data_IF_468129228604
#
_entry.id   IF_468129228604
#
_cell.length_a   1.000
_cell.length_b   1.000
_cell.length_c   1.000
_cell.angle_alpha   90.00
_cell.angle_beta   90.00
_cell.angle_gamma   90.00
#
_symmetry.space_group_name_H-M   'P 1'
#
loop_
_entity.id
_entity.type
_entity.pdbx_description
1 polymer ?
#
# COMPACT_ATOMS: atom_id res chain seq x y z
N UNK A 1 -43.29 -24.75 -17.08
CA UNK A 1 -42.02 -23.51 -17.37
C UNK A 1 -41.35 -22.98 -16.19
N UNK A 2 -40.25 -22.91 -15.82
CA UNK A 2 -39.84 -22.39 -14.75
C UNK A 2 -39.76 -20.70 -15.01
N UNK A 3 -40.54 -20.37 -13.93
CA UNK A 3 -40.54 -18.52 -13.71
C UNK A 3 -38.96 -18.11 -13.33
N UNK A 4 -38.68 -17.64 -14.20
CA UNK A 4 -37.32 -16.66 -13.70
C UNK A 4 -37.64 -15.21 -13.42
N UNK A 5 -37.01 -15.00 -12.43
CA UNK A 5 -37.00 -13.76 -11.57
C UNK A 5 -35.50 -13.40 -11.25
N UNK A 6 -35.42 -11.87 -11.36
CA UNK A 6 -34.45 -10.74 -12.07
C UNK A 6 -35.29 -10.03 -10.27
N UNK A 7 -33.69 -9.57 -9.20
CA UNK A 7 -34.37 -8.89 -8.39
C UNK A 7 -32.98 -8.17 -8.40
N UNK A 8 -33.15 -6.50 -8.09
CA UNK A 8 -32.20 -5.69 -7.61
C UNK A 8 -32.20 -5.29 -6.20
N UNK A 9 -31.00 -4.96 -5.84
CA UNK A 9 -31.37 -4.99 -4.40
C UNK A 9 -29.73 -3.82 -4.29
N UNK A 10 -30.35 -2.17 -3.59
CA UNK A 10 -29.49 -1.48 -3.60
C UNK A 10 -29.06 -1.31 -1.60
N UNK A 11 -27.80 -1.18 -1.51
CA UNK A 11 -27.57 -2.03 0.29
C UNK A 11 -26.26 -0.76 0.10
N UNK A 12 -26.14 -0.58 1.94
CA UNK A 12 -24.72 0.15 2.54
C UNK A 12 -23.89 -0.96 3.24
N UNK A 13 -24.79 -1.75 3.29
CA UNK A 13 -24.03 -3.59 3.77
C UNK A 13 -23.02 -3.76 3.19
N UNK A 14 -21.68 -3.56 3.68
CA UNK A 14 -20.44 -4.22 3.16
C UNK A 14 -20.30 -5.76 3.18
N UNK A 15 -21.32 -6.15 3.52
CA UNK A 15 -21.34 -7.76 4.02
C UNK A 15 -21.71 -8.43 2.39
N UNK A 16 -22.26 -7.32 1.17
CA UNK A 16 -23.37 -8.48 0.62
C UNK A 16 -22.04 -8.70 -0.97
N UNK A 17 -20.95 -8.73 -0.33
CA UNK A 17 -19.70 -9.08 -0.81
C UNK A 17 -19.36 -10.08 -0.63
N UNK A 18 -19.37 -10.71 0.56
CA UNK A 18 -19.42 -11.94 1.46
C UNK A 18 -19.63 -12.58 0.38
N UNK A 19 -21.02 -12.74 0.62
CA UNK A 19 -22.25 -13.63 -0.10
C UNK A 19 -22.22 -14.19 -1.62
N UNK A 20 -22.03 -13.29 -1.95
CA UNK A 20 -22.10 -13.31 -4.17
C UNK A 20 -21.25 -13.40 -4.08
N UNK A 21 -19.79 -12.33 -4.19
CA UNK A 21 -18.54 -12.04 -4.56
C UNK A 21 -18.78 -10.93 -5.72
N UNK A 22 -17.70 -10.33 -6.28
CA UNK A 22 -17.72 -9.36 -7.50
C UNK A 22 -19.15 -9.20 -8.37
N UNK A 23 -19.11 -10.51 -8.92
CA UNK A 23 -19.84 -10.41 -10.37
C UNK A 23 -21.25 -9.75 -10.32
N UNK A 24 -22.11 -10.21 -9.29
CA UNK A 24 -23.63 -9.34 -9.23
C UNK A 24 -23.49 -7.87 -8.73
N UNK A 25 -22.59 -7.41 -8.41
CA UNK A 25 -22.06 -5.80 -7.82
C UNK A 25 -22.14 -4.45 -8.98
N UNK A 26 -23.05 -3.81 -8.92
CA UNK A 26 -23.01 -2.46 -9.45
C UNK A 26 -22.28 -1.21 -8.75
N UNK A 27 -21.20 -1.20 -8.53
CA UNK A 27 -20.80 0.55 -7.49
C UNK A 27 -20.69 1.61 -8.69
N UNK A 28 -22.05 2.22 -7.58
CA UNK A 28 -22.35 3.92 -7.85
C UNK A 28 -21.32 4.70 -7.27
N UNK A 29 -20.44 5.36 -7.95
CA UNK A 29 -19.29 6.35 -7.41
C UNK A 29 -19.64 7.74 -8.00
N UNK A 30 -20.14 8.47 -6.73
CA UNK A 30 -19.97 9.58 -7.15
C UNK A 30 -19.21 10.62 -7.50
N UNK A 31 -19.08 11.28 -8.33
CA UNK A 31 -17.95 12.19 -8.75
C UNK A 31 -18.43 13.83 -9.11
N UNK A 32 -17.41 14.64 -8.77
CA UNK A 32 -17.36 16.21 -9.33
C UNK A 32 -16.85 16.49 -9.75
N UNK A 33 -17.50 16.79 -11.46
CA UNK A 33 -16.33 16.97 -12.70
C UNK A 33 -16.85 18.31 -12.99
N UNK A 34 -15.92 19.68 -12.73
CA UNK A 34 -16.43 21.03 -13.39
C UNK A 34 -17.19 21.45 -12.45
N UNK A 35 -17.85 21.22 -11.14
CA UNK A 35 -18.35 21.82 -10.19
C UNK A 35 -20.46 20.83 -10.65
N UNK A 36 -19.99 19.34 -11.34
CA UNK A 36 -21.31 19.34 -11.69
C UNK A 36 -21.01 17.34 -11.14
N UNK A 37 -22.40 17.57 -10.30
CA UNK A 37 -22.15 16.08 -9.59
C UNK A 37 -22.48 15.21 -10.20
N UNK A 38 -21.87 14.03 -10.98
CA UNK A 38 -22.26 12.90 -12.00
C UNK A 38 -21.77 11.77 -11.04
N UNK A 39 -22.77 10.49 -11.55
CA UNK A 39 -22.30 8.90 -11.14
C UNK A 39 -21.97 7.89 -12.04
N UNK A 40 -20.70 7.60 -11.83
CA UNK A 40 -20.19 6.53 -12.55
C UNK A 40 -20.44 5.15 -12.17
N UNK A 41 -21.17 4.37 -12.85
CA UNK A 41 -21.39 2.91 -12.47
C UNK A 41 -20.42 2.10 -12.88
N UNK A 42 -19.76 1.50 -11.83
CA UNK A 42 -18.61 0.52 -12.28
C UNK A 42 -19.31 -1.39 -11.87
N UNK A 43 -18.81 -1.81 -13.40
CA UNK A 43 -19.38 -2.97 -13.11
C UNK A 43 -17.72 -4.28 -12.58
N UNK A 44 -18.15 -4.59 -11.28
CA UNK A 44 -17.05 -5.67 -10.43
C UNK A 44 -17.11 -6.82 -11.30
N UNK A 45 -17.97 -7.25 -11.98
CA UNK A 45 -18.04 -8.18 -13.16
C UNK A 45 -16.54 -7.92 -14.65
N UNK A 46 -16.80 -6.87 -14.58
CA UNK A 46 -15.73 -6.37 -15.74
C UNK A 46 -14.44 -6.77 -15.11
N UNK A 47 -14.00 -5.55 -13.68
CA UNK A 47 -13.20 -6.44 -13.54
C UNK A 47 -12.94 -7.84 -12.69
N UNK A 48 -13.55 -8.59 -12.27
CA UNK A 48 -13.38 -9.78 -12.13
C UNK A 48 -13.03 -11.05 -13.46
N UNK A 49 -13.31 -9.92 -14.73
CA UNK A 49 -12.81 -10.91 -16.08
C UNK A 49 -11.66 -10.86 -16.58
N UNK A 50 -11.33 -9.25 -16.29
CA UNK A 50 -9.78 -8.57 -16.43
C UNK A 50 -8.79 -9.00 -15.58
N UNK A 51 -8.68 -9.27 -14.28
CA UNK A 51 -7.76 -9.41 -13.01
C UNK A 51 -7.76 -10.67 -12.64
N UNK A 52 -7.65 -11.84 -14.14
CA UNK A 52 -7.28 -13.14 -13.29
C UNK A 52 -5.95 -13.59 -12.01
N UNK A 53 -5.04 -13.02 -11.80
CA UNK A 53 -3.96 -13.20 -11.35
C UNK A 53 -4.23 -12.77 -9.75
N UNK A 54 -4.71 -11.57 -9.19
CA UNK A 54 -5.44 -10.80 -8.26
C UNK A 54 -6.71 -10.90 -7.45
N UNK A 55 -7.98 -11.43 -8.59
CA UNK A 55 -9.34 -11.54 -8.28
C UNK A 55 -9.55 -12.42 -6.85
N UNK A 56 -8.78 -13.74 -6.95
CA UNK A 56 -9.12 -14.54 -6.18
C UNK A 56 -8.64 -14.06 -4.77
N UNK A 57 -7.73 -13.93 -4.50
CA UNK A 57 -7.10 -13.05 -3.50
C UNK A 57 -7.70 -11.93 -2.76
N UNK A 58 -8.06 -10.56 -3.84
CA UNK A 58 -8.86 -9.46 -3.05
C UNK A 58 -10.43 -10.09 -2.98
N UNK A 59 -11.08 -10.69 -3.51
CA UNK A 59 -12.59 -11.45 -3.32
C UNK A 59 -12.27 -12.28 -1.65
N UNK A 60 -11.33 -12.84 -1.20
CA UNK A 60 -11.12 -13.63 -0.48
C UNK A 60 -10.63 -12.64 0.93
N UNK A 61 -9.96 -12.05 0.12
CA UNK A 61 -9.23 -10.53 1.87
C UNK A 61 -10.50 -9.88 2.09
N UNK A 62 -11.53 -9.42 1.02
CA UNK A 62 -12.37 -8.46 1.15
C UNK A 62 -13.51 -9.09 1.57
N UNK A 63 -13.74 -10.90 1.70
CA UNK A 63 -14.78 -11.36 2.33
C UNK A 63 -14.48 -11.28 3.55
N UNK A 64 -13.48 -11.32 3.85
CA UNK A 64 -13.01 -11.79 5.41
C UNK A 64 -12.80 -10.56 6.52
N UNK A 65 -12.23 -10.07 5.57
CA UNK A 65 -11.65 -8.88 6.86
C UNK A 65 -12.12 -6.91 6.54
N UNK A 66 -12.38 -6.79 5.41
CA UNK A 66 -12.01 -5.33 4.94
C UNK A 66 -13.52 -5.47 3.51
N UNK A 67 -14.83 -5.34 3.68
CA UNK A 67 -15.92 -5.41 3.46
C UNK A 67 -15.71 -3.67 3.02
N UNK A 68 -15.49 -2.90 4.24
CA UNK A 68 -15.68 -1.66 4.45
C UNK A 68 -14.73 -0.83 3.61
N UNK A 69 -13.61 -1.31 2.47
CA UNK A 69 -13.03 -0.99 1.91
C UNK A 69 -13.94 0.20 0.53
N UNK A 70 -15.23 -0.42 0.51
CA UNK A 70 -16.57 0.06 -0.96
C UNK A 70 -17.23 1.65 -0.46
N UNK A 71 -17.24 1.41 1.07
CA UNK A 71 -17.97 2.50 1.76
C UNK A 71 -16.96 3.60 2.34
N UNK A 72 -15.59 3.52 2.08
CA UNK A 72 -14.28 4.13 2.21
C UNK A 72 -14.45 5.50 1.86
N UNK A 73 -14.41 6.69 2.34
CA UNK A 73 -13.76 8.04 1.81
C UNK A 73 -12.82 7.96 1.30
N UNK A 74 -11.53 7.32 2.32
CA UNK A 74 -10.20 7.14 1.60
C UNK A 74 -9.91 5.69 2.20
N UNK A 75 -8.75 5.15 2.00
CA UNK A 75 -8.60 3.62 2.31
C UNK A 75 -6.75 3.97 2.64
N UNK A 76 -6.06 3.11 3.48
CA UNK A 76 -4.41 3.28 4.35
C UNK A 76 -4.62 1.80 4.30
N UNK A 77 -3.51 1.54 3.36
CA UNK A 77 -3.15 0.49 3.37
C UNK A 77 -1.62 0.01 4.23
N UNK A 78 -1.31 -0.39 5.00
CA UNK A 78 -0.19 -0.86 5.97
C UNK A 78 -0.06 -1.76 5.89
N UNK A 79 1.28 -2.35 5.79
CA UNK A 79 2.18 -3.35 5.95
C UNK A 79 2.08 -4.41 6.89
N UNK A 80 1.88 -3.88 7.99
CA UNK A 80 1.89 -4.95 8.99
C UNK A 80 1.11 -4.63 10.77
N UNK A 81 0.68 -5.10 11.75
CA UNK A 81 -0.07 -5.03 12.68
C UNK A 81 0.92 -3.54 13.24
N UNK A 82 1.82 -3.11 13.66
CA UNK A 82 1.95 -2.17 14.41
C UNK A 82 1.52 -0.53 13.91
N UNK A 83 1.23 -0.42 12.21
CA UNK A 83 1.20 0.48 11.87
C UNK A 83 -0.15 0.68 12.11
N UNK A 84 -1.02 -0.58 11.39
CA UNK A 84 -2.54 -0.72 12.06
C UNK A 84 -3.42 -0.97 13.34
N UNK A 85 -2.65 -0.89 14.27
CA UNK A 85 -2.56 -0.25 15.97
C UNK A 85 -2.22 0.80 16.22
N UNK A 86 -1.06 1.78 15.63
CA UNK A 86 -0.85 2.92 15.97
C UNK A 86 -1.14 4.47 15.44
N UNK A 87 -1.49 3.79 13.63
CA UNK A 87 -2.07 4.75 12.88
C UNK A 87 -3.58 5.33 13.92
N UNK A 88 -4.49 4.69 13.98
CA UNK A 88 -6.10 5.83 15.04
C UNK A 88 -5.46 6.24 15.69
N UNK A 89 -4.38 5.77 16.53
CA UNK A 89 -4.27 6.53 17.74
C UNK A 89 -3.54 7.54 17.31
N UNK A 90 -2.57 7.90 16.63
CA UNK A 90 -2.12 9.09 15.45
C UNK A 90 -2.88 10.14 14.78
N UNK A 91 -4.03 9.71 14.33
CA UNK A 91 -4.65 10.40 13.95
C UNK A 91 -6.16 11.35 15.01
N UNK A 92 -6.00 10.39 16.09
CA UNK A 92 -6.75 10.95 17.69
C UNK A 92 -5.72 11.85 17.82
N UNK A 93 -4.43 12.39 18.67
CA UNK A 93 -3.85 12.67 18.95
C UNK A 93 -3.24 14.08 18.37
N UNK A 94 -2.79 13.91 16.70
CA UNK A 94 -2.29 14.67 15.72
C UNK A 94 -3.54 15.82 15.34
N UNK A 95 -2.74 17.17 15.65
CA UNK A 95 -4.16 18.27 15.94
C UNK A 95 -4.17 18.49 13.95
N UNK A 96 -3.48 18.24 13.44
CA UNK A 96 -3.56 18.71 11.79
C UNK A 96 -4.10 17.65 11.43
N UNK A 97 -4.73 16.19 11.91
CA UNK A 97 -5.15 15.22 11.45
C UNK A 97 -7.27 15.31 11.87
N UNK A 98 -7.46 16.39 12.41
CA UNK A 98 -9.21 16.68 12.87
C UNK A 98 -9.69 16.01 11.88
N UNK A 99 -9.69 16.80 10.52
CA UNK A 99 -10.82 16.22 9.65
C UNK A 99 -10.89 14.85 9.17
N UNK A 100 -9.45 14.01 9.56
CA UNK A 100 -9.48 12.71 9.19
C UNK A 100 -10.32 11.64 10.02
N UNK A 101 -10.63 12.43 11.54
CA UNK A 101 -11.50 11.60 12.57
C UNK A 101 -12.89 11.14 12.03
N UNK A 102 -13.28 12.40 11.12
CA UNK A 102 -14.61 12.54 10.48
C UNK A 102 -15.07 12.17 9.51
N UNK A 103 -13.55 11.03 8.90
CA UNK A 103 -13.53 10.49 7.68
C UNK A 103 -14.19 8.97 7.80
N UNK A 104 -14.74 8.46 6.68
CA UNK A 104 -14.50 7.08 6.90
C UNK A 104 -13.99 6.03 6.28
N UNK A 105 -12.74 6.53 7.16
CA UNK A 105 -10.64 5.90 6.60
C UNK A 105 -11.22 3.79 6.80
N UNK A 106 -11.10 3.54 5.43
CA UNK A 106 -10.45 2.30 5.94
C UNK A 106 -9.14 1.84 6.04
N UNK A 107 -8.70 0.91 7.02
CA UNK A 107 -7.40 1.03 7.28
C UNK A 107 -7.21 -0.75 7.07
N UNK A 108 -6.60 -1.14 6.53
CA UNK A 108 -6.24 -2.35 5.66
C UNK A 108 -4.93 -3.11 5.96
N UNK A 109 -4.46 -3.44 7.27
CA UNK A 109 -3.04 -4.28 7.37
C UNK A 109 -2.83 -5.39 5.90
N UNK A 110 -1.77 -5.32 5.29
CA UNK A 110 -1.83 -6.23 3.95
C UNK A 110 -1.05 -7.42 4.40
N UNK A 111 -0.16 -7.34 5.41
CA UNK A 111 0.34 -8.69 6.13
C UNK A 111 1.77 -8.95 5.11
N UNK A 112 2.29 -7.87 5.15
CA UNK A 112 3.78 -7.76 3.90
C UNK A 112 3.73 -6.46 3.11
N UNK A 113 4.59 -6.87 2.65
CA UNK A 113 5.10 -5.87 1.47
C UNK A 113 3.76 -6.57 -0.26
N UNK A 114 3.00 -6.58 0.09
CA UNK A 114 1.69 -6.63 -0.64
C UNK A 114 0.60 -6.01 -1.22
N UNK A 115 0.93 -4.80 -0.81
CA UNK A 115 -0.13 -3.74 -0.97
C UNK A 115 -0.19 -3.60 -2.93
N UNK A 116 0.99 -3.96 -3.54
CA UNK A 116 0.71 -3.83 -5.35
C UNK A 116 -0.61 -4.47 -5.03
N UNK A 117 -0.83 -5.74 -4.74
CA UNK A 117 -1.61 -6.72 -5.12
C UNK A 117 -3.44 -6.14 -4.84
N UNK A 118 -3.41 -4.78 -4.60
CA UNK A 118 -4.50 -3.70 -4.52
C UNK A 118 -4.66 -3.34 -5.10
N UNK A 119 -3.69 -2.63 -6.30
CA UNK A 119 -3.61 -1.37 -7.16
C UNK A 119 -4.44 -1.78 -8.45
N UNK A 120 -5.00 -2.59 -8.61
CA UNK A 120 -5.88 -3.05 -9.93
C UNK A 120 -7.63 -2.63 -9.01
N UNK A 121 -7.67 -3.18 -8.04
CA UNK A 121 -8.98 -2.76 -7.14
C UNK A 121 -9.18 -1.33 -6.59
N UNK A 122 -8.06 -0.80 -6.33
CA UNK A 122 -7.91 0.76 -6.03
C UNK A 122 -8.12 1.84 -6.89
N UNK A 123 -7.30 1.28 -8.09
CA UNK A 123 -7.68 2.24 -9.07
C UNK A 123 -9.02 2.19 -10.34
N UNK A 124 -9.30 0.42 -10.15
CA UNK A 124 -11.25 0.35 -10.59
C UNK A 124 -11.98 1.18 -10.12
N UNK A 125 -12.02 0.71 -8.44
CA UNK A 125 -12.57 1.60 -7.70
C UNK A 125 -12.92 3.32 -7.70
N UNK A 126 -11.90 4.33 -7.99
CA UNK A 126 -11.16 4.80 -8.10
C UNK A 126 -10.98 5.79 -6.87
N UNK A 127 -10.36 4.82 -5.62
CA UNK A 127 -10.42 5.19 -4.25
C UNK A 127 -8.99 6.43 -3.78
N UNK A 128 -9.21 7.04 -3.38
CA UNK A 128 -8.31 8.03 -2.74
C UNK A 128 -7.33 6.87 -1.98
N UNK A 129 -6.33 6.56 -1.99
CA UNK A 129 -5.21 5.75 -1.07
C UNK A 129 -4.06 6.19 -0.79
N UNK A 130 -3.78 5.48 0.59
CA UNK A 130 -2.44 5.75 0.97
C UNK A 130 -2.13 4.49 1.13
N UNK A 131 -0.31 4.12 0.94
CA UNK A 131 0.37 3.05 1.06
C UNK A 131 1.38 3.25 2.31
N UNK A 132 1.43 3.03 3.22
CA UNK A 132 2.69 3.03 4.33
C UNK A 132 2.93 1.69 4.05
N UNK A 133 4.22 1.05 3.75
CA UNK A 133 5.07 0.10 3.79
C UNK A 133 6.91 0.41 4.08
N UNK A 134 7.40 -0.82 4.15
CA UNK A 134 8.61 -0.78 4.90
C UNK A 134 9.40 -0.31 3.51
N UNK A 135 10.94 0.02 3.78
CA UNK A 135 12.03 -0.12 2.34
C UNK A 135 12.76 -1.40 2.10
N UNK A 136 12.59 -2.65 3.41
CA UNK A 136 13.27 -3.54 3.19
C UNK A 136 14.69 -3.89 2.37
N UNK A 137 15.53 -2.77 2.75
CA UNK A 137 16.74 -2.84 2.38
C UNK A 137 17.58 -5.01 2.24
N UNK A 138 17.84 -4.49 1.59
CA UNK A 138 18.71 -6.07 1.01
C UNK A 138 19.73 -6.00 0.27
N UNK A 139 21.03 -6.45 0.78
CA UNK A 139 22.14 -6.54 -0.55
C UNK A 139 22.33 -7.99 -1.21
N UNK A 140 22.28 -7.81 -2.15
CA UNK A 140 22.31 -8.69 -3.36
C UNK A 140 23.59 -9.55 -3.07
N UNK A 141 22.74 -11.15 -3.09
CA UNK A 141 23.71 -12.05 -3.27
C UNK A 141 23.79 -12.72 -5.00
N UNK A 142 24.56 -13.65 -5.06
CA UNK A 142 24.75 -14.14 -5.85
C UNK A 142 24.05 -15.44 -6.02
N UNK A 143 23.04 -16.09 -6.87
CA UNK A 143 22.65 -17.48 -7.43
C UNK A 143 23.42 -18.32 -6.94
N UNK A 144 23.08 -19.31 -5.81
CA UNK A 144 24.12 -20.34 -5.47
C UNK A 144 24.96 -19.83 -4.15
N UNK A 145 24.67 -19.13 -3.80
CA UNK A 145 25.35 -18.69 -2.16
C UNK A 145 24.98 -19.94 -0.68
N UNK A 146 26.11 -20.66 -0.48
CA UNK A 146 25.07 -21.65 0.36
C UNK A 146 24.64 -20.95 1.88
N UNK A 147 24.30 -20.21 2.02
CA UNK A 147 23.36 -20.15 3.24
C UNK A 147 21.61 -19.28 2.35
N UNK A 148 20.95 -19.91 1.87
CA UNK A 148 19.96 -20.18 1.54
C UNK A 148 18.92 -19.59 2.23
N UNK A 149 19.03 -20.15 3.69
CA UNK A 149 17.80 -19.72 4.73
C UNK A 149 17.71 -19.06 5.05
N UNK A 150 18.67 -17.81 4.90
CA UNK A 150 18.42 -16.35 5.55
C UNK A 150 17.81 -15.39 4.38
N UNK A 151 18.03 -15.71 2.98
CA UNK A 151 17.57 -14.65 1.60
C UNK A 151 16.34 -14.61 1.27
N UNK A 152 16.04 -12.86 1.27
CA UNK A 152 15.09 -12.52 0.99
C UNK A 152 15.07 -12.57 -0.39
N UNK A 153 13.91 -13.35 -1.30
CA UNK A 153 13.60 -13.11 -2.38
C UNK A 153 12.40 -12.01 -3.19
N UNK A 154 12.94 -11.53 -3.98
CA UNK A 154 12.45 -10.84 -4.79
C UNK A 154 12.45 -10.77 -6.21
N UNK A 155 11.02 -9.90 -6.72
CA UNK A 155 10.91 -9.66 -8.10
C UNK A 155 11.32 -8.21 -8.50
N UNK A 156 12.00 -8.67 -9.81
CA UNK A 156 12.19 -7.08 -10.42
C UNK A 156 11.67 -7.19 -11.74
N UNK A 157 11.37 -5.81 -12.23
CA UNK A 157 11.26 -6.20 -14.02
C UNK A 157 12.48 -6.53 -15.02
N UNK A 158 11.99 -7.23 -16.06
CA UNK A 158 12.77 -7.34 -16.55
C UNK A 158 13.54 -6.24 -17.87
N UNK A 159 15.08 -5.93 -18.02
CA UNK A 159 15.17 -5.12 -18.88
C UNK A 159 14.76 -4.61 -20.17
N UNK A 160 14.44 -6.11 -20.83
CA UNK A 160 13.31 -6.36 -21.92
C UNK A 160 12.08 -5.96 -21.53
N UNK A 161 10.69 -5.28 -22.20
CA UNK A 161 9.89 -5.44 -22.32
C UNK A 161 9.20 -6.26 -22.64
N UNK A 162 8.09 -6.92 -21.98
CA UNK A 162 7.09 -8.01 -22.42
C UNK A 162 7.79 -9.65 -22.04
N UNK A 163 8.91 -9.34 -21.46
CA UNK A 163 9.78 -10.62 -20.78
C UNK A 163 9.42 -10.57 -19.27
N UNK A 164 9.09 -12.23 -18.87
CA UNK A 164 9.01 -12.48 -17.44
C UNK A 164 9.73 -12.03 -16.17
N UNK A 165 9.29 -11.38 -15.15
CA UNK A 165 10.22 -10.60 -14.54
C UNK A 165 11.49 -11.53 -14.02
N UNK A 166 12.31 -11.13 -13.41
CA UNK A 166 13.75 -11.72 -12.80
C UNK A 166 13.77 -11.61 -11.02
N UNK A 167 13.99 -13.03 -10.75
CA UNK A 167 14.10 -13.58 -9.51
C UNK A 167 15.17 -13.05 -9.07
N UNK A 168 15.73 -12.07 -7.81
CA UNK A 168 16.48 -12.02 -7.24
C UNK A 168 16.55 -11.92 -5.84
N UNK A 169 18.20 -12.55 -5.98
CA UNK A 169 17.74 -12.93 -3.83
C UNK A 169 18.88 -11.69 -3.12
N UNK A 170 18.58 -11.50 -1.91
CA UNK A 170 19.56 -10.69 -1.06
C UNK A 170 19.26 -10.53 0.46
N UNK A 171 20.28 -10.90 1.06
CA UNK A 171 20.24 -10.34 2.74
C UNK A 171 20.25 -9.25 2.80
N UNK A 172 19.61 -9.05 3.96
CA UNK A 172 18.93 -7.85 4.76
C UNK A 172 19.94 -7.33 5.44
N UNK A 173 20.06 -5.84 4.43
CA UNK A 173 21.20 -5.00 5.15
C UNK A 173 20.59 -3.56 5.47
N UNK A 174 21.67 -2.86 6.20
CA UNK A 174 21.14 -1.42 6.16
C UNK A 174 21.21 -0.54 4.98
N UNK A 175 19.82 0.31 4.88
CA UNK A 175 19.55 1.17 3.80
C UNK A 175 21.13 2.45 3.09
N UNK A 176 21.43 2.24 4.20
CA UNK A 176 22.60 3.45 4.06
C UNK A 176 23.94 2.43 3.41
N UNK A 177 23.90 1.20 3.04
CA UNK A 177 24.93 0.35 2.34
C UNK A 177 24.91 0.46 0.82
N UNK A 178 26.03 0.87 0.16
CA UNK A 178 26.36 0.93 -1.26
C UNK A 178 25.70 0.08 -1.97
N UNK A 179 24.99 0.34 -2.95
CA UNK A 179 24.09 -0.91 -3.80
C UNK A 179 23.28 -1.60 -3.58
N UNK A 180 22.78 -1.10 -1.83
CA UNK A 180 21.33 -1.67 -1.49
C UNK A 180 20.05 -1.46 -2.20
N UNK A 181 19.23 -2.62 -2.43
CA UNK A 181 17.67 -2.73 -3.06
C UNK A 181 17.23 -2.81 -2.18
N UNK A 182 15.92 -2.67 -2.60
CA UNK A 182 14.48 -3.44 -1.92
C UNK A 182 13.85 -4.18 -2.25
N UNK A 183 13.74 -5.36 -1.70
CA UNK A 183 12.77 -6.95 -2.10
C UNK A 183 11.18 -6.12 -1.70
N UNK A 184 11.29 -4.77 -1.18
CA UNK A 184 9.60 -4.79 -1.36
C UNK A 184 8.90 -4.08 -2.57
N UNK A 185 7.95 -5.42 -2.88
CA UNK A 185 7.24 -5.72 -4.65
C UNK A 185 6.42 -4.19 -4.52
N UNK A 186 5.97 -3.43 -3.99
CA UNK A 186 5.06 -2.41 -3.80
C UNK A 186 5.76 -0.94 -4.28
N UNK A 187 7.03 -0.98 -3.74
CA UNK A 187 8.45 0.03 -4.14
C UNK A 187 8.54 0.03 -5.93
N UNK A 188 8.69 -1.65 -5.87
CA UNK A 188 9.41 -2.27 -6.96
C UNK A 188 8.16 -2.39 -8.69
N UNK A 189 7.11 -2.41 -8.07
CA UNK A 189 6.37 -2.29 -9.39
C UNK A 189 5.13 -1.50 -9.11
N UNK A 190 4.86 -0.75 -8.53
CA UNK A 190 3.65 0.10 -7.87
C UNK A 190 4.63 1.79 -8.16
N UNK A 191 4.57 2.13 -7.33
CA UNK A 191 5.75 3.18 -6.72
C UNK A 191 6.31 3.49 -5.97
N UNK A 192 7.45 4.03 -6.20
CA UNK A 192 7.66 5.01 -7.11
C UNK A 192 8.34 4.18 -8.48
N UNK A 193 8.51 2.86 -8.12
CA UNK A 193 9.07 2.11 -9.28
C UNK A 193 10.69 1.93 -9.33
N UNK A 194 10.97 2.31 -8.19
CA UNK A 194 12.80 2.19 -8.16
C UNK A 194 12.92 0.92 -7.59
N UNK A 195 14.74 0.11 -7.83
CA UNK A 195 14.75 -0.71 -7.17
C UNK A 195 15.93 -0.64 -6.05
N UNK A 196 16.97 0.72 -6.58
CA UNK A 196 17.57 0.96 -5.64
C UNK A 196 17.27 1.75 -3.89
N UNK A 197 18.11 1.52 -2.95
CA UNK A 197 17.59 2.18 -1.94
C UNK A 197 17.67 3.80 -2.21
N UNK A 198 19.15 4.14 -2.96
CA UNK A 198 19.61 5.33 -3.21
C UNK A 198 18.81 6.18 -4.22
N UNK A 199 17.92 5.76 -5.03
CA UNK A 199 16.52 5.70 -6.25
C UNK A 199 15.70 5.75 -4.88
N UNK A 200 15.19 5.12 -4.21
CA UNK A 200 14.26 5.23 -3.95
C UNK A 200 13.98 6.74 -2.51
N UNK A 201 15.31 6.70 -1.72
CA UNK A 201 15.59 8.39 -0.99
C UNK A 201 15.30 9.24 -1.75
N UNK A 202 15.90 9.25 -2.74
CA UNK A 202 16.01 10.63 -4.23
C UNK A 202 14.74 10.74 -4.71
N UNK A 203 13.70 9.86 -4.43
CA UNK A 203 12.38 9.80 -5.09
C UNK A 203 11.76 11.36 -4.36
N UNK A 204 11.14 11.75 -5.80
CA UNK A 204 10.53 13.04 -5.20
C UNK A 204 8.83 12.73 -4.62
N UNK A 205 8.13 13.83 -4.27
CA UNK A 205 6.49 13.67 -4.01
C UNK A 205 6.05 13.21 -5.16
N UNK A 206 6.51 13.79 -6.39
CA UNK A 206 5.43 13.52 -7.73
C UNK A 206 5.96 12.19 -7.76
N UNK A 207 6.80 11.44 -7.89
CA UNK A 207 6.84 9.69 -8.12
C UNK A 207 5.97 8.55 -7.05
N UNK A 208 6.34 9.72 -6.36
CA UNK A 208 5.39 8.83 -4.92
C UNK A 208 3.89 8.60 -5.28
N UNK A 209 3.45 9.72 -6.16
CA UNK A 209 2.26 9.97 -6.80
C UNK A 209 1.38 9.64 -7.67
N UNK A 210 0.52 8.80 -7.35
CA UNK A 210 -0.42 8.63 -9.12
C UNK A 210 -1.76 8.89 -8.68
N UNK A 211 -2.44 9.82 -9.73
CA UNK A 211 -3.31 10.31 -9.75
C UNK A 211 -3.91 10.20 -11.12
N UNK A 212 -5.57 9.30 -11.33
CA UNK A 212 -6.02 9.89 -12.65
C UNK A 212 -6.10 11.10 -12.87
N UNK A 213 -6.09 11.64 -14.45
CA UNK A 213 -6.43 12.47 -14.86
C UNK A 213 -7.84 12.77 -15.13
N UNK A 214 -8.76 14.10 -15.00
CA UNK A 214 -9.78 14.24 -15.25
C UNK A 214 -10.77 14.21 -14.14
N UNK A 215 -10.28 14.47 -13.24
CA UNK A 215 -10.74 14.61 -11.70
C UNK A 215 -12.30 13.48 -11.52
N UNK A 216 -11.74 12.10 -12.18
CA UNK A 216 -12.56 11.32 -12.15
C UNK A 216 -12.03 10.09 -11.12
N UNK A 217 -11.00 10.19 -10.98
CA UNK A 217 -10.27 8.79 -10.78
C UNK A 217 -9.52 8.56 -9.55
N UNK A 218 -8.82 7.33 -9.15
CA UNK A 218 -7.61 7.32 -7.87
C UNK A 218 -7.66 8.49 -7.66
N UNK A 219 -6.48 8.72 -6.50
CA UNK A 219 -5.36 9.19 -6.02
C UNK A 219 -4.71 8.25 -4.97
N UNK A 220 -3.48 7.25 -5.38
CA UNK A 220 -2.45 6.65 -4.48
C UNK A 220 -1.28 7.57 -4.20
N UNK A 221 -0.85 7.53 -3.08
CA UNK A 221 0.51 7.78 -2.04
C UNK A 221 1.11 6.57 -1.83
N UNK A 222 2.60 6.74 -2.31
CA UNK A 222 2.93 5.60 -1.63
C UNK A 222 4.15 6.10 -0.47
N UNK A 223 4.71 5.90 1.02
CA UNK A 223 5.20 6.14 1.80
C UNK A 223 6.24 4.99 2.54
N UNK A 224 7.00 5.53 2.82
CA UNK A 224 8.15 4.47 2.85
C UNK A 224 9.27 5.30 3.96
N UNK A 225 9.95 4.26 5.31
CA UNK A 225 11.00 5.38 5.58
C UNK A 225 11.82 6.45 5.26
N UNK A 226 12.51 7.18 5.35
CA UNK A 226 12.95 8.23 4.63
C UNK A 226 14.15 8.70 5.78
N UNK A 227 15.69 9.67 5.40
CA UNK A 227 16.57 9.61 6.13
C UNK A 227 16.27 10.99 7.49
N UNK A 228 16.66 10.25 8.97
CA UNK A 228 16.45 11.69 9.66
C UNK A 228 17.63 11.73 10.07
N UNK A 229 17.53 13.05 10.54
CA UNK A 229 19.03 13.22 11.38
C UNK A 229 18.99 12.87 12.96
N UNK A 230 19.93 12.02 13.22
CA UNK A 230 20.04 11.71 14.82
C UNK A 230 21.07 12.23 15.76
N UNK A 231 20.63 12.74 16.88
CA UNK A 231 21.59 13.26 17.89
C UNK A 231 21.67 12.20 18.75
N UNK A 232 23.11 11.52 19.20
CA UNK A 232 23.61 10.86 20.24
C UNK A 232 24.61 11.21 20.57
N UNK A 233 24.94 10.93 21.92
CA UNK A 233 25.98 12.00 22.46
C UNK A 233 26.80 12.73 21.93
N UNK A 234 25.82 14.16 21.42
CA UNK A 234 26.78 14.71 20.92
C UNK A 234 26.94 14.91 18.90
N UNK A 235 27.06 14.14 19.09
CA UNK A 235 26.94 13.42 17.59
C UNK A 235 25.70 13.17 16.99
N UNK A 236 25.68 14.14 15.13
CA UNK A 236 24.11 14.47 14.83
C UNK A 236 24.81 13.21 13.35
N UNK A 237 24.07 12.04 12.93
CA UNK A 237 24.13 11.32 12.23
C UNK A 237 22.97 11.27 11.08
N UNK A 238 22.79 11.37 9.74
CA UNK A 238 21.44 10.89 9.51
C UNK A 238 21.40 9.56 9.16
N UNK A 239 20.42 9.11 9.66
CA UNK A 239 20.27 7.52 9.80
C UNK A 239 18.57 7.28 8.96
N UNK A 240 18.48 6.34 8.22
CA UNK A 240 17.59 5.99 7.54
C UNK A 240 17.34 4.21 8.97
N UNK A 241 15.94 3.89 9.05
CA UNK A 241 15.77 2.98 9.15
C UNK A 241 15.05 1.96 8.07
N UNK A 242 15.30 0.46 8.09
CA UNK A 242 14.41 -0.16 7.22
C UNK A 242 13.06 -0.49 7.03
N UNK A 243 12.51 -0.58 8.42
CA UNK A 243 11.22 -0.95 8.96
C UNK A 243 10.67 0.64 9.60
N UNK A 244 9.47 0.53 9.88
CA UNK A 244 8.59 1.27 10.65
C UNK A 244 8.87 1.77 11.83
N UNK A 245 9.40 0.82 12.16
CA UNK A 245 9.36 0.21 14.11
C UNK A 245 11.11 1.42 14.54
N UNK A 246 11.89 0.49 13.36
CA UNK A 246 13.26 1.66 13.39
C UNK A 246 13.15 3.06 13.16
N UNK A 247 12.50 3.25 11.59
CA UNK A 247 12.16 4.81 11.98
C UNK A 247 11.36 5.50 13.22
N UNK A 248 10.26 5.12 13.52
CA UNK A 248 10.02 5.43 14.36
C UNK A 248 10.85 5.70 16.10
N UNK A 249 11.57 4.68 16.10
CA UNK A 249 12.54 4.77 17.35
C UNK A 249 13.97 5.88 16.85
N UNK A 250 13.88 6.29 15.80
CA UNK A 250 15.15 7.46 15.04
C UNK A 250 14.37 8.72 15.17
N UNK A 251 12.89 8.42 14.94
CA UNK A 251 12.58 9.94 15.38
C UNK A 251 12.42 10.59 16.55
N UNK A 252 11.84 9.75 17.08
CA UNK A 252 12.03 9.45 18.55
C UNK A 252 13.41 9.32 19.67
N UNK A 253 14.66 9.39 18.84
CA UNK A 253 15.67 9.34 19.60
C UNK A 253 15.97 9.92 20.64
N UNK A 254 15.90 11.45 21.09
CA UNK A 254 15.34 11.76 22.31
C UNK A 254 14.98 11.46 23.36
N UNK A 255 13.63 10.98 23.30
CA UNK A 255 12.68 9.93 24.04
C UNK A 255 13.31 8.90 24.32
N UNK A 256 13.48 8.00 23.48
CA UNK A 256 14.64 6.54 23.82
C UNK A 256 15.52 6.99 24.22
N UNK A 257 16.56 7.94 24.38
CA UNK A 257 17.70 8.19 25.06
C UNK A 257 17.26 8.81 26.67
N UNK A 258 16.52 9.26 26.66
CA UNK A 258 15.80 9.65 28.28
C UNK A 258 16.52 8.68 29.16
N UNK A 259 16.93 8.97 30.36
CA UNK A 259 17.28 7.98 31.14
C UNK A 259 15.50 7.60 31.78
N UNK A 260 15.30 6.72 32.26
CA UNK A 260 13.73 6.43 32.41
C UNK A 260 12.54 7.18 33.39
N UNK A 261 11.61 7.96 32.87
CA UNK A 261 10.76 8.66 33.35
C UNK A 261 10.26 7.12 34.66
#
# INVERSE_FOLDING_TARGET
GAFESQTIVTTHSPHILYERGFRPIRYFRRQNIGGEQTTEVLNLSAFYSKTPNERDFLQRYLKLTHCDLFFADAAILVEGNVERLLLPVMIEQEKEAVSLRSACLSILEVGGAFAHRFKSLIEFLGLVALVITDLDSVKPVALGDEDEDEDTEFEVPNAEADQPPVRKSGKTCLPSEPGALTSNQTLIQWLPRKQTVAELLAATDEEKLHQAEGGNGFKVRVTYQVPTNVTWNGETASLCGRTLEEAFGLENAAWCQAAAQ
#
